data_IF_574676740647
#
_entry.id   IF_574676740647
#
_cell.length_a   1.000
_cell.length_b   1.000
_cell.length_c   1.000
_cell.angle_alpha   90.00
_cell.angle_beta   90.00
_cell.angle_gamma   90.00
#
_symmetry.space_group_name_H-M   'P 1'
#
loop_
_entity.id
_entity.type
_entity.pdbx_description
1 polymer ?
#
# COMPACT_ATOMS: atom_id res chain seq x y z
N UNK A 1 -8.46 -0.10 8.42
CA UNK A 1 -7.35 -0.57 7.48
C UNK A 1 -7.83 -2.04 7.66
N UNK A 2 -7.87 -2.64 6.62
CA UNK A 2 -7.99 -4.27 7.39
C UNK A 2 -7.31 -5.57 6.19
N UNK A 3 -7.10 -6.65 6.48
CA UNK A 3 -6.49 -7.80 5.90
C UNK A 3 -7.30 -9.11 6.03
N UNK A 4 -6.97 -9.87 5.05
CA UNK A 4 -7.31 -11.12 5.64
C UNK A 4 -6.62 -11.97 4.92
N UNK A 5 -6.25 -13.10 5.85
CA UNK A 5 -4.95 -14.23 6.09
C UNK A 5 -6.05 -15.22 5.62
N UNK A 6 -5.30 -16.25 4.34
CA UNK A 6 -5.93 -17.21 4.27
C UNK A 6 -5.03 -18.20 4.26
N UNK A 7 -4.85 -19.41 4.78
CA UNK A 7 -4.17 -21.10 4.92
C UNK A 7 -4.39 -21.52 3.11
N UNK A 8 -3.54 -21.94 2.80
CA UNK A 8 -4.27 -22.96 1.70
C UNK A 8 -4.07 -24.24 2.12
N UNK A 9 -3.58 -24.36 3.70
CA UNK A 9 -3.51 -25.83 4.06
C UNK A 9 -4.26 -26.38 4.59
N UNK A 10 -5.13 -25.48 5.38
CA UNK A 10 -6.01 -25.80 6.20
C UNK A 10 -7.89 -25.33 5.39
N UNK A 11 -7.42 -24.24 4.57
CA UNK A 11 -8.87 -23.74 3.65
C UNK A 11 -9.63 -22.60 4.66
N UNK A 12 -8.88 -22.17 5.51
CA UNK A 12 -9.17 -21.16 6.71
C UNK A 12 -8.67 -19.67 5.91
N UNK A 13 -9.84 -18.95 6.49
CA UNK A 13 -9.20 -17.53 5.90
C UNK A 13 -10.16 -16.45 7.29
N UNK A 14 -9.08 -15.65 7.94
CA UNK A 14 -9.58 -14.55 9.18
C UNK A 14 -9.40 -13.48 8.57
N UNK A 15 -10.55 -12.57 8.75
CA UNK A 15 -10.44 -11.21 8.35
C UNK A 15 -9.85 -10.52 9.78
N UNK A 16 -8.93 -9.08 9.68
CA UNK A 16 -8.57 -8.47 10.58
C UNK A 16 -9.14 -7.17 10.08
N UNK A 17 -9.80 -6.34 10.56
CA UNK A 17 -10.08 -5.04 10.15
C UNK A 17 -9.60 -4.29 11.59
N UNK A 18 -9.24 -2.58 11.45
CA UNK A 18 -8.69 -1.71 12.61
C UNK A 18 -9.70 -1.64 12.88
N UNK A 19 -10.16 -1.37 14.08
CA UNK A 19 -11.26 -0.39 14.24
C UNK A 19 -11.17 0.82 13.86
N UNK A 20 -12.13 1.82 14.63
CA UNK A 20 -12.17 3.06 13.71
C UNK A 20 -11.44 4.03 15.26
N UNK A 21 -9.91 4.19 14.99
CA UNK A 21 -9.35 4.56 15.85
C UNK A 21 -9.46 6.26 15.64
N UNK A 22 -10.34 6.98 15.20
CA UNK A 22 -9.87 8.70 14.75
C UNK A 22 -9.44 9.26 15.77
N UNK A 23 -8.04 9.67 15.64
CA UNK A 23 -7.91 10.81 16.46
C UNK A 23 -9.13 12.41 16.57
N UNK A 24 -9.69 12.17 15.79
CA UNK A 24 -10.95 13.52 15.81
C UNK A 24 -12.16 12.37 16.04
N UNK A 25 -12.75 12.40 17.22
CA UNK A 25 -13.94 11.41 17.78
C UNK A 25 -14.47 12.30 18.66
N UNK A 26 -15.84 12.51 19.30
CA UNK A 26 -16.50 12.51 20.40
C UNK A 26 -15.93 12.92 21.57
N UNK A 27 -15.09 11.78 21.83
CA UNK A 27 -13.67 11.93 22.86
C UNK A 27 -12.70 11.90 23.00
N UNK A 28 -12.45 12.59 21.87
CA UNK A 28 -10.70 12.88 22.03
C UNK A 28 -9.86 13.74 23.03
N UNK A 29 -8.85 13.44 23.55
CA UNK A 29 -8.38 14.51 24.30
C UNK A 29 -7.61 15.48 23.54
N UNK A 30 -7.09 16.18 24.47
CA UNK A 30 -6.55 17.78 23.89
C UNK A 30 -5.39 17.13 23.12
N UNK A 31 -4.49 15.93 23.88
CA UNK A 31 -3.12 15.29 22.97
C UNK A 31 -3.58 14.52 21.51
N UNK A 32 -5.20 14.23 21.73
CA UNK A 32 -5.15 13.66 20.21
C UNK A 32 -5.49 14.31 19.26
N UNK A 33 -6.00 15.55 19.92
CA UNK A 33 -6.61 16.63 18.60
C UNK A 33 -4.79 17.68 18.38
N UNK A 34 -3.77 18.20 19.52
CA UNK A 34 -2.31 18.06 18.52
C UNK A 34 -1.90 17.23 17.81
N UNK A 35 -1.96 15.97 18.21
CA UNK A 35 -1.56 15.19 17.72
C UNK A 35 -2.30 15.24 15.80
N UNK A 36 -3.46 15.30 16.12
CA UNK A 36 -4.05 15.17 14.52
C UNK A 36 -3.80 17.11 13.85
N UNK A 37 -3.52 18.15 14.56
CA UNK A 37 -3.24 19.24 13.95
C UNK A 37 -1.60 19.33 13.33
N UNK A 38 -0.69 18.71 14.05
CA UNK A 38 0.63 18.33 13.74
C UNK A 38 1.01 17.16 12.71
N UNK A 39 -0.06 16.16 12.81
CA UNK A 39 -0.15 15.24 11.57
C UNK A 39 -0.22 15.78 10.24
N UNK A 40 -1.52 16.97 10.39
CA UNK A 40 -1.80 17.89 9.11
C UNK A 40 -0.88 18.77 8.87
N UNK A 41 -0.08 19.59 9.38
CA UNK A 41 0.58 20.03 9.03
C UNK A 41 2.38 19.72 8.38
N UNK A 42 2.84 18.93 9.23
CA UNK A 42 3.59 18.16 8.98
C UNK A 42 3.75 17.03 7.69
N UNK A 43 2.57 15.93 8.10
CA UNK A 43 2.55 15.10 7.10
C UNK A 43 1.77 15.31 5.90
N UNK A 44 0.59 16.04 6.21
CA UNK A 44 -0.22 16.22 4.90
C UNK A 44 0.09 17.80 4.41
N UNK A 45 0.19 18.47 4.90
CA UNK A 45 0.65 19.67 4.05
C UNK A 45 2.34 19.97 3.82
N UNK A 46 3.02 18.95 4.49
CA UNK A 46 4.57 18.94 3.95
C UNK A 46 5.50 19.98 4.59
N UNK A 47 4.72 21.17 5.61
CA UNK A 47 5.56 21.84 6.46
C UNK A 47 6.68 21.91 7.10
N UNK A 48 7.53 22.11 6.37
CA UNK A 48 8.70 22.42 6.45
C UNK A 48 8.90 23.05 8.42
N UNK A 49 8.42 21.83 9.32
CA UNK A 49 8.65 22.83 10.75
C UNK A 49 9.36 21.41 11.78
N UNK A 50 10.70 21.93 12.13
CA UNK A 50 11.68 20.53 12.98
C UNK A 50 10.93 21.25 14.25
N UNK A 51 10.37 21.96 15.10
CA UNK A 51 9.52 21.60 16.31
C UNK A 51 8.78 20.84 16.44
N UNK A 52 7.48 20.71 15.22
CA UNK A 52 6.36 20.71 14.97
C UNK A 52 6.48 19.22 14.56
N UNK A 53 7.65 18.84 14.55
CA UNK A 53 8.11 17.07 14.03
C UNK A 53 8.60 16.69 15.19
N UNK A 54 9.37 17.25 15.94
CA UNK A 54 9.73 16.88 17.22
C UNK A 54 8.66 16.57 18.37
N UNK A 55 7.59 17.57 17.88
CA UNK A 55 6.32 17.44 19.14
C UNK A 55 5.97 16.13 18.75
N UNK A 56 5.38 16.27 17.10
CA UNK A 56 4.60 14.66 16.71
C UNK A 56 5.34 13.80 16.52
N UNK A 57 6.24 13.83 16.82
CA UNK A 57 7.17 12.32 17.19
C UNK A 57 7.11 12.03 18.46
N UNK A 58 7.33 12.67 19.39
CA UNK A 58 6.92 12.81 20.76
C UNK A 58 5.97 12.05 21.58
N UNK A 59 4.56 12.31 20.78
CA UNK A 59 3.23 12.10 21.06
C UNK A 59 2.91 10.90 20.27
N UNK A 60 3.27 10.45 18.87
CA UNK A 60 3.22 9.57 18.38
C UNK A 60 4.19 8.40 18.96
N UNK A 61 5.02 8.70 19.39
CA UNK A 61 5.55 7.47 20.79
C UNK A 61 5.45 7.02 21.82
N UNK A 62 4.52 8.13 22.39
CA UNK A 62 3.80 7.77 23.42
C UNK A 62 2.40 6.67 23.27
N UNK A 63 1.74 7.40 22.45
CA UNK A 63 1.14 6.46 21.47
C UNK A 63 0.93 5.26 21.13
N UNK A 64 2.20 5.25 20.72
CA UNK A 64 3.08 3.77 20.19
C UNK A 64 2.84 2.22 21.14
N UNK A 65 3.16 3.42 22.39
CA UNK A 65 3.47 2.70 23.58
C UNK A 65 2.19 1.94 23.95
N UNK A 66 1.10 3.03 24.33
CA UNK A 66 -0.08 3.01 24.63
C UNK A 66 -0.65 1.57 23.60
N UNK A 67 -0.67 1.47 22.55
CA UNK A 67 -1.36 0.97 21.85
C UNK A 67 -0.51 -0.73 21.40
N UNK A 68 0.21 -1.00 22.29
CA UNK A 68 1.13 -2.21 22.25
C UNK A 68 0.41 -2.95 23.58
N UNK A 69 0.03 -1.55 24.45
CA UNK A 69 -0.24 -3.01 25.88
C UNK A 69 -2.00 -3.41 25.56
N UNK A 70 -2.43 -2.34 24.43
CA UNK A 70 -4.13 -3.05 24.40
C UNK A 70 -4.37 -4.44 23.91
N UNK A 71 -5.49 -4.88 24.54
CA UNK A 71 -5.73 -6.37 23.74
C UNK A 71 -6.01 -6.32 22.24
N UNK A 72 -5.86 -7.29 21.59
CA UNK A 72 -6.10 -7.72 20.14
C UNK A 72 -7.90 -7.05 19.58
N UNK A 73 -8.89 -7.62 21.01
CA UNK A 73 -10.50 -7.48 20.49
C UNK A 73 -10.20 -6.12 20.54
N UNK A 74 -9.72 -4.89 21.51
CA UNK A 74 -9.77 -3.44 21.90
C UNK A 74 -9.02 -2.91 20.45
N UNK A 75 -8.20 -3.65 19.16
CA UNK A 75 -7.82 -2.68 18.33
C UNK A 75 -8.07 -3.13 17.29
N UNK A 76 -9.10 -4.32 16.79
CA UNK A 76 -9.45 -4.97 15.58
C UNK A 76 -10.88 -5.75 15.74
N UNK A 77 -11.31 -6.05 15.17
CA UNK A 77 -12.67 -6.83 14.38
C UNK A 77 -12.07 -7.83 13.53
N UNK A 78 -12.11 -9.22 14.42
CA UNK A 78 -10.92 -10.29 13.67
C UNK A 78 -12.63 -10.96 13.76
N UNK A 79 -12.53 -11.54 12.23
CA UNK A 79 -13.72 -12.58 12.06
C UNK A 79 -13.39 -13.68 10.70
N UNK A 80 -13.84 -14.91 11.05
CA UNK A 80 -13.39 -15.65 9.90
C UNK A 80 -14.99 -15.55 9.15
N UNK A 81 -14.02 -15.65 7.90
CA UNK A 81 -14.68 -15.85 6.51
C UNK A 81 -14.52 -16.38 5.36
N UNK A 82 -15.27 -17.00 4.55
CA UNK A 82 -15.13 -17.88 3.81
C UNK A 82 -14.03 -17.92 2.85
N UNK A 83 -13.05 -18.76 2.62
CA UNK A 83 -12.27 -18.84 1.87
C UNK A 83 -12.49 -18.93 0.40
N UNK A 84 -12.15 -18.09 -0.28
CA UNK A 84 -12.38 -18.76 -2.17
C UNK A 84 -10.61 -17.65 -2.48
N UNK A 85 -9.89 -18.89 -2.66
CA UNK A 85 -8.39 -19.09 -2.83
C UNK A 85 -8.45 -18.56 -4.48
N UNK A 86 -7.47 -17.74 -5.09
CA UNK A 86 -7.23 -17.11 -6.45
C UNK A 86 -6.79 -18.40 -7.13
N UNK A 87 -6.32 -18.10 -8.13
CA UNK A 87 -6.07 -19.54 -9.00
C UNK A 87 -4.36 -19.15 -8.95
N UNK A 88 -3.45 -20.18 -9.24
CA UNK A 88 -2.20 -19.62 -8.92
C UNK A 88 -1.82 -19.00 -10.39
N UNK A 89 -0.69 -18.53 -9.97
CA UNK A 89 -0.29 -17.25 -10.70
C UNK A 89 0.20 -18.39 -12.12
N UNK A 90 0.40 -18.28 -13.17
CA UNK A 90 0.81 -19.17 -14.56
C UNK A 90 2.34 -18.98 -14.64
N UNK A 91 3.26 -19.59 -14.79
CA UNK A 91 4.08 -19.85 -15.13
C UNK A 91 4.20 -19.45 -16.62
N UNK A 92 4.55 -18.37 -16.93
CA UNK A 92 5.21 -17.87 -18.09
C UNK A 92 6.17 -17.59 -18.82
N UNK A 93 6.66 -17.80 -19.76
CA UNK A 93 8.22 -17.38 -20.44
C UNK A 93 8.74 -15.87 -20.26
N UNK A 94 9.74 -15.93 -19.95
CA UNK A 94 10.93 -14.53 -20.14
C UNK A 94 10.85 -14.20 -21.64
N UNK A 95 11.10 -13.14 -22.11
CA UNK A 95 11.10 -12.84 -23.41
C UNK A 95 12.45 -12.02 -23.11
N UNK A 96 12.98 -11.44 -24.18
CA UNK A 96 14.37 -10.35 -24.28
C UNK A 96 14.10 -8.96 -25.32
N UNK A 97 13.80 -8.07 -24.50
CA UNK A 97 13.30 -6.47 -25.20
C UNK A 97 14.63 -6.49 -26.48
N UNK A 98 14.00 -6.64 -27.51
CA UNK A 98 14.94 -6.02 -28.80
C UNK A 98 15.64 -4.70 -28.51
N UNK A 99 14.97 -3.93 -27.86
CA UNK A 99 15.27 -2.33 -27.79
C UNK A 99 16.08 -1.90 -26.65
N UNK A 100 16.16 -2.83 -25.45
CA UNK A 100 16.73 -2.35 -24.32
C UNK A 100 17.96 -3.83 -23.67
N UNK A 101 17.31 -5.07 -24.03
CA UNK A 101 18.05 -5.98 -23.90
C UNK A 101 18.00 -7.04 -22.37
N UNK A 102 16.74 -6.35 -21.82
CA UNK A 102 16.42 -7.01 -20.82
C UNK A 102 15.27 -7.72 -20.63
N UNK A 103 15.71 -8.89 -19.98
CA UNK A 103 14.36 -9.71 -19.68
C UNK A 103 13.16 -9.52 -19.01
N UNK A 104 12.20 -9.34 -19.85
CA UNK A 104 10.92 -9.29 -19.43
C UNK A 104 9.78 -10.88 -18.97
N UNK A 105 9.03 -10.47 -18.19
CA UNK A 105 7.47 -11.16 -18.32
C UNK A 105 6.82 -11.45 -19.46
N UNK A 106 7.03 -12.44 -20.53
CA UNK A 106 6.21 -12.35 -21.36
C UNK A 106 4.63 -12.33 -21.97
N UNK A 107 3.81 -12.18 -20.77
CA UNK A 107 2.65 -11.70 -20.33
C UNK A 107 2.68 -9.77 -20.74
N UNK A 108 3.51 -8.87 -20.73
CA UNK A 108 4.34 -8.07 -20.80
C UNK A 108 4.71 -7.47 -21.89
N UNK A 109 4.62 -7.98 -23.32
CA UNK A 109 5.20 -8.12 -24.39
C UNK A 109 4.08 -7.29 -25.10
N UNK A 110 5.18 -6.34 -25.92
CA UNK A 110 4.49 -4.91 -27.43
C UNK A 110 5.39 -5.75 -28.14
N UNK A 111 4.68 -5.42 -29.59
CA UNK A 111 5.53 -6.30 -30.68
C UNK A 111 6.22 -4.61 -31.37
N UNK A 112 6.99 -4.70 -31.62
CA UNK A 112 7.51 -4.30 -33.19
C UNK A 112 8.47 -4.36 -34.21
N UNK A 113 8.27 -4.37 -35.34
CA UNK A 113 8.72 -4.73 -36.44
C UNK A 113 8.93 -6.46 -36.01
N UNK A 114 7.85 -6.91 -35.63
CA UNK A 114 8.13 -8.32 -35.28
C UNK A 114 8.15 -9.28 -34.39
N UNK A 115 9.22 -8.32 -33.22
CA UNK A 115 10.42 -8.68 -32.48
C UNK A 115 9.69 -8.17 -30.68
N UNK A 116 10.15 -9.27 -29.76
CA UNK A 116 9.55 -8.91 -28.56
C UNK A 116 9.78 -7.74 -28.12
N UNK A 117 9.48 -6.55 -27.73
CA UNK A 117 9.67 -5.44 -26.66
C UNK A 117 9.01 -5.10 -25.47
N UNK A 118 10.01 -4.35 -24.40
CA UNK A 118 8.76 -4.37 -23.20
C UNK A 118 7.96 -3.11 -23.43
N UNK A 119 7.24 -3.35 -22.31
CA UNK A 119 6.10 -1.95 -22.66
C UNK A 119 6.41 -0.69 -22.42
N UNK A 120 7.92 -0.50 -21.67
CA UNK A 120 8.77 0.71 -21.08
C UNK A 120 9.40 1.28 -22.67
N UNK A 121 10.20 0.32 -23.29
CA UNK A 121 10.28 0.15 -25.07
C UNK A 121 9.40 1.02 -25.81
N UNK A 122 7.97 -0.07 -25.78
CA UNK A 122 7.49 0.19 -26.33
C UNK A 122 6.69 1.51 -26.45
N UNK A 123 7.02 2.46 -25.72
CA UNK A 123 6.26 3.58 -24.99
C UNK A 123 4.84 3.32 -25.34
N UNK A 124 4.48 1.99 -24.52
CA UNK A 124 2.53 1.30 -24.44
C UNK A 124 2.06 1.95 -22.88
N UNK A 125 0.81 2.09 -22.74
CA UNK A 125 0.01 2.88 -21.68
C UNK A 125 0.30 1.42 -20.45
N UNK A 126 0.49 1.14 -19.23
CA UNK A 126 0.25 0.07 -18.80
C UNK A 126 0.23 0.63 -17.09
N UNK A 127 -0.62 -0.33 -16.41
CA UNK A 127 -0.65 -0.28 -15.01
C UNK A 127 0.15 -0.41 -14.03
N UNK A 128 0.47 0.78 -13.27
CA UNK A 128 1.63 0.94 -12.60
C UNK A 128 0.88 1.03 -11.00
N UNK A 129 1.47 1.11 -10.01
CA UNK A 129 1.31 1.14 -8.90
C UNK A 129 2.33 2.53 -8.75
N UNK A 130 1.58 3.62 -8.37
CA UNK A 130 2.03 4.73 -8.03
C UNK A 130 2.03 4.97 -6.40
N UNK A 131 2.48 5.87 -5.79
CA UNK A 131 2.25 6.24 -4.43
C UNK A 131 0.77 6.91 -4.78
N UNK A 132 0.25 6.99 -5.10
CA UNK A 132 -1.60 7.50 -5.38
C UNK A 132 -1.92 6.35 -5.67
N UNK A 133 -1.69 5.24 -5.99
CA UNK A 133 -2.04 3.62 -5.90
C UNK A 133 -1.82 3.30 -7.32
N UNK A 134 -2.89 1.93 -7.70
CA UNK A 134 -2.98 1.53 -9.10
C UNK A 134 -3.00 2.72 -10.04
N UNK A 135 -2.86 2.95 -11.36
CA UNK A 135 -3.21 3.99 -12.62
C UNK A 135 -2.62 3.49 -13.64
N UNK A 136 -3.10 3.54 -14.74
CA UNK A 136 -2.26 4.43 -16.41
C UNK A 136 -1.36 4.84 -16.26
N UNK A 137 -0.05 4.36 -16.33
CA UNK A 137 1.26 5.33 -16.77
C UNK A 137 0.98 4.95 -18.21
N UNK A 138 1.19 6.02 -18.71
CA UNK A 138 1.23 7.00 -20.12
C UNK A 138 2.55 6.13 -20.69
N UNK A 139 2.81 6.12 -21.62
CA UNK A 139 4.09 5.38 -22.18
C UNK A 139 5.53 5.11 -21.44
N UNK A 140 4.68 4.30 -20.38
CA UNK A 140 6.20 3.81 -19.75
C UNK A 140 6.70 5.20 -18.61
N UNK A 141 6.04 6.48 -18.76
CA UNK A 141 7.07 7.18 -18.03
C UNK A 141 6.62 7.46 -16.75
N UNK A 142 7.32 7.31 -15.93
CA UNK A 142 6.65 8.01 -14.57
C UNK A 142 6.23 9.23 -14.47
N UNK A 143 5.09 9.88 -14.39
CA UNK A 143 4.58 11.41 -14.15
C UNK A 143 5.70 11.73 -12.82
N UNK A 144 6.39 12.81 -13.66
CA UNK A 144 7.21 13.78 -12.57
C UNK A 144 6.25 14.56 -11.56
#
# INVERSE_FOLDING_TARGET
FAVTIMSRKTGSAVRIALKSRQWVREDASDKDEEAAELFRRVVKDRQEDPEASRRMKELFREKSFETVTMSEEELFDITDVPATFPEYAPIVDSETCKTCGEEFMGTKKAQEDGEPVCLACAGTDCMAVLGRGICMLKRGVFPT
#
